data_IF_533124326996
#
_entry.id   IF_533124326996
#
_cell.length_a   1.000
_cell.length_b   1.000
_cell.length_c   1.000
_cell.angle_alpha   90.00
_cell.angle_beta   90.00
_cell.angle_gamma   90.00
#
_symmetry.space_group_name_H-M   'P 1'
#
loop_
_entity.id
_entity.type
_entity.pdbx_description
1 polymer ?
#
# COMPACT_ATOMS: atom_id res chain seq x y z
N UNK A 1 25.57 18.67 23.60
CA UNK A 1 26.78 17.96 24.17
C UNK A 1 26.71 16.36 23.61
N UNK A 2 27.63 15.47 23.59
CA UNK A 2 28.18 14.07 22.95
C UNK A 2 28.31 13.49 24.37
N UNK A 3 28.47 14.72 25.66
CA UNK A 3 28.80 13.83 26.66
C UNK A 3 27.60 12.99 27.60
N UNK A 4 26.59 13.66 27.12
CA UNK A 4 25.34 13.61 27.60
C UNK A 4 24.81 11.86 27.44
N UNK A 5 25.19 11.52 25.94
CA UNK A 5 24.83 10.14 25.44
C UNK A 5 25.01 9.18 26.46
N UNK A 6 26.41 9.39 27.17
CA UNK A 6 26.47 8.25 28.47
C UNK A 6 25.96 8.35 29.50
N UNK A 7 24.44 9.15 29.82
CA UNK A 7 23.75 9.25 30.63
C UNK A 7 22.23 9.24 30.21
N UNK A 8 22.39 9.08 28.68
CA UNK A 8 21.04 8.70 28.41
C UNK A 8 20.05 7.56 28.11
N UNK A 9 18.43 7.72 28.00
CA UNK A 9 18.21 6.16 26.95
C UNK A 9 17.74 6.86 25.92
N UNK A 10 18.04 5.91 24.99
CA UNK A 10 17.76 6.22 23.73
C UNK A 10 16.35 5.29 23.53
N UNK A 11 15.19 5.79 22.77
CA UNK A 11 14.11 4.76 22.62
C UNK A 11 13.51 4.81 20.65
N UNK A 12 13.54 3.46 20.84
CA UNK A 12 13.71 3.49 18.90
C UNK A 12 12.17 2.46 18.83
N UNK A 13 11.36 2.83 17.90
CA UNK A 13 10.32 1.99 17.57
C UNK A 13 10.45 0.26 17.01
N UNK A 14 11.74 0.30 16.33
CA UNK A 14 12.20 -0.66 15.50
C UNK A 14 13.68 -1.19 16.15
N UNK A 15 14.10 -2.47 16.09
CA UNK A 15 15.28 -2.86 16.46
C UNK A 15 16.41 -1.92 15.92
N UNK A 16 17.48 -1.41 15.93
CA UNK A 16 18.68 -0.71 15.43
C UNK A 16 19.23 -2.23 14.59
N UNK A 17 19.68 -2.20 13.22
CA UNK A 17 20.18 -2.43 12.26
C UNK A 17 21.87 -3.07 12.81
N UNK A 18 21.68 -4.07 12.59
CA UNK A 18 23.24 -4.81 12.75
C UNK A 18 24.02 -5.27 11.91
N UNK A 19 23.48 -4.95 10.40
CA UNK A 19 24.05 -5.22 9.15
C UNK A 19 24.62 -4.23 8.57
N UNK A 20 25.80 -4.27 7.62
CA UNK A 20 26.77 -3.29 6.80
C UNK A 20 25.59 -2.87 5.67
N UNK A 21 25.12 -1.71 6.01
CA UNK A 21 23.98 -1.54 4.20
C UNK A 21 24.88 -0.35 3.59
N UNK A 22 24.25 0.85 2.99
CA UNK A 22 24.45 1.95 2.92
C UNK A 22 25.24 2.69 3.59
N UNK A 23 24.77 2.93 4.96
CA UNK A 23 25.29 3.10 6.23
C UNK A 23 25.54 1.80 7.18
N UNK A 24 26.47 3.00 8.19
CA UNK A 24 27.23 1.80 9.35
C UNK A 24 25.83 1.33 10.17
N UNK A 25 26.00 0.37 10.60
CA UNK A 25 24.65 -0.29 11.58
C UNK A 25 24.13 0.86 12.93
N UNK A 26 23.43 0.97 13.11
CA UNK A 26 22.74 1.61 14.26
C UNK A 26 23.08 1.07 15.74
N UNK A 27 23.32 0.02 15.79
CA UNK A 27 23.93 -0.92 17.07
C UNK A 27 24.96 -0.43 17.53
N UNK A 28 25.87 -0.69 16.00
CA UNK A 28 27.56 -0.15 16.58
C UNK A 28 27.81 1.37 16.67
N UNK A 29 26.80 2.37 16.23
CA UNK A 29 26.74 3.55 16.43
C UNK A 29 26.64 3.88 18.11
N UNK A 30 25.31 3.29 18.14
CA UNK A 30 24.95 3.14 20.02
C UNK A 30 26.10 2.33 20.82
N UNK A 31 26.92 2.18 20.30
CA UNK A 31 27.78 0.76 21.07
C UNK A 31 29.26 2.39 21.20
N UNK A 32 29.55 2.75 20.08
CA UNK A 32 30.49 3.96 20.16
C UNK A 32 30.42 5.02 21.42
N UNK A 33 28.63 5.51 20.98
CA UNK A 33 28.76 6.88 22.07
C UNK A 33 28.05 6.04 23.21
N UNK A 34 28.51 5.12 23.62
CA UNK A 34 28.45 4.24 25.02
C UNK A 34 26.69 4.81 25.49
N UNK A 35 25.73 4.77 24.80
CA UNK A 35 24.30 5.18 25.34
C UNK A 35 24.51 3.53 26.28
N UNK A 36 23.49 3.76 27.72
CA UNK A 36 23.94 2.92 28.60
C UNK A 36 22.35 1.72 28.52
N UNK A 37 21.32 2.40 28.17
CA UNK A 37 19.60 1.68 27.95
C UNK A 37 19.22 2.33 26.81
N UNK A 38 18.47 1.00 26.15
CA UNK A 38 17.80 1.59 24.68
C UNK A 38 16.51 0.47 24.99
N UNK A 39 15.66 1.58 24.82
CA UNK A 39 14.23 0.71 24.60
C UNK A 39 13.64 0.56 22.93
N UNK A 40 13.46 -0.50 23.01
CA UNK A 40 12.95 -1.09 21.68
C UNK A 40 11.61 -0.86 21.53
N UNK A 41 10.40 -0.88 20.45
CA UNK A 41 9.20 -1.07 20.43
C UNK A 41 8.87 -2.22 19.82
N UNK A 42 10.07 -2.89 18.68
CA UNK A 42 9.46 -3.83 17.94
C UNK A 42 10.37 -4.57 17.63
N UNK A 43 10.92 -5.89 17.36
CA UNK A 43 11.62 -6.27 17.09
C UNK A 43 11.80 -6.53 15.50
N UNK A 44 12.80 -6.23 14.63
CA UNK A 44 12.45 -6.30 13.11
C UNK A 44 11.92 -7.81 12.51
N UNK A 45 11.11 -7.72 12.02
CA UNK A 45 11.07 -9.20 11.19
C UNK A 45 11.93 -9.44 10.28
N UNK A 46 12.67 -8.50 9.60
CA UNK A 46 13.90 -8.87 8.29
C UNK A 46 14.63 -10.17 9.11
N UNK A 47 14.19 -10.91 8.32
CA UNK A 47 15.16 -12.65 8.32
C UNK A 47 17.15 -12.00 8.74
N UNK A 48 17.44 -11.02 8.45
CA UNK A 48 18.60 -11.03 8.14
C UNK A 48 18.88 -10.10 9.35
N UNK A 49 17.99 -8.89 10.18
CA UNK A 49 18.26 -8.44 11.42
C UNK A 49 17.83 -8.91 12.36
N UNK A 50 16.40 -10.04 12.62
CA UNK A 50 16.30 -10.23 13.84
C UNK A 50 16.35 -10.82 14.87
N UNK A 51 16.88 -9.59 16.03
CA UNK A 51 17.69 -10.27 17.15
C UNK A 51 18.53 -9.74 17.42
N UNK A 52 19.69 -10.05 16.23
CA UNK A 52 20.86 -9.48 15.68
C UNK A 52 21.43 -8.03 16.49
N UNK A 53 20.80 -7.07 16.17
CA UNK A 53 20.65 -6.01 16.88
C UNK A 53 20.32 -5.52 18.35
N UNK A 54 19.51 -6.49 18.78
CA UNK A 54 18.98 -6.85 20.28
C UNK A 54 20.27 -7.38 21.08
N UNK A 55 20.62 -8.49 20.34
CA UNK A 55 21.97 -9.26 20.44
C UNK A 55 23.18 -8.50 21.29
N UNK A 56 23.65 -8.17 19.58
CA UNK A 56 24.60 -7.39 19.44
C UNK A 56 24.45 -5.99 20.82
N UNK A 57 23.67 -5.42 21.10
CA UNK A 57 23.66 -4.21 22.04
C UNK A 57 23.54 -4.73 23.71
N UNK A 58 23.26 -5.87 23.84
CA UNK A 58 23.03 -6.84 25.15
C UNK A 58 24.80 -7.23 25.22
N UNK A 59 25.34 -7.84 24.49
CA UNK A 59 26.75 -8.46 24.50
C UNK A 59 27.94 -7.03 24.61
N UNK A 60 27.18 -6.02 24.25
CA UNK A 60 28.16 -4.76 24.82
C UNK A 60 27.94 -4.29 26.30
N UNK A 61 27.02 -4.88 26.89
CA UNK A 61 26.85 -4.62 28.48
C UNK A 61 25.60 -3.69 28.32
N UNK A 62 24.74 -3.13 27.22
CA UNK A 62 23.69 -2.12 27.41
C UNK A 62 22.70 -2.91 28.04
N UNK A 63 21.61 -2.12 28.88
CA UNK A 63 20.43 -2.32 29.29
C UNK A 63 19.67 -2.07 28.02
N UNK A 64 19.30 -3.36 27.76
CA UNK A 64 17.89 -3.30 26.77
C UNK A 64 16.14 -3.80 27.05
N UNK A 65 15.70 -3.16 26.77
CA UNK A 65 13.79 -3.38 27.38
C UNK A 65 13.30 -3.43 25.84
N UNK A 66 12.64 -4.67 25.41
CA UNK A 66 11.86 -4.73 24.00
C UNK A 66 10.32 -4.91 24.31
N UNK A 67 10.11 -4.62 23.66
CA UNK A 67 8.01 -4.51 23.48
C UNK A 67 7.24 -3.45 23.61
N UNK A 68 8.41 -2.33 23.89
CA UNK A 68 7.19 -1.01 24.76
C UNK A 68 6.42 -0.70 23.32
N UNK A 69 5.10 -0.54 23.77
CA UNK A 69 4.33 -0.33 22.66
C UNK A 69 4.50 -1.39 21.34
N UNK A 70 4.47 -2.59 21.62
CA UNK A 70 4.87 -3.10 20.34
C UNK A 70 3.81 -3.43 19.18
N UNK A 71 2.51 -3.25 20.04
CA UNK A 71 1.24 -3.25 19.27
C UNK A 71 1.42 -2.12 17.64
N UNK A 72 1.67 -0.92 18.86
CA UNK A 72 1.37 0.01 18.13
C UNK A 72 2.81 0.63 16.93
N UNK A 73 4.20 0.08 17.39
CA UNK A 73 5.10 0.47 16.65
C UNK A 73 5.26 -0.89 15.63
N UNK A 74 4.68 -2.03 15.52
CA UNK A 74 4.35 -2.87 14.32
C UNK A 74 3.36 -2.32 13.41
N UNK A 75 2.38 -1.10 13.84
CA UNK A 75 1.21 -0.87 13.07
C UNK A 75 1.46 0.61 12.43
N UNK A 76 2.33 1.24 13.02
CA UNK A 76 3.36 2.14 12.38
C UNK A 76 4.19 1.56 11.02
N UNK A 77 5.02 0.47 10.91
CA UNK A 77 5.50 0.06 10.04
C UNK A 77 4.74 -0.94 9.57
N UNK A 78 3.33 -1.19 9.62
CA UNK A 78 2.70 -2.50 9.34
C UNK A 78 2.74 -3.06 7.45
N UNK A 79 3.31 -2.16 6.78
CA UNK A 79 4.04 -2.24 4.76
C UNK A 79 5.15 -3.01 4.81
N UNK A 80 6.01 -2.53 5.97
CA UNK A 80 7.25 -3.16 5.96
C UNK A 80 7.06 -4.52 6.81
N UNK A 81 6.34 -4.64 7.74
CA UNK A 81 5.86 -6.14 8.27
C UNK A 81 5.24 -7.19 7.07
N UNK A 82 4.70 -6.70 6.78
CA UNK A 82 3.38 -7.45 5.56
C UNK A 82 4.46 -7.73 4.86
N UNK A 83 5.36 -6.86 3.84
CA UNK A 83 5.72 -7.17 3.40
C UNK A 83 7.61 -8.22 3.11
N UNK A 84 7.76 -8.26 4.71
CA UNK A 84 8.62 -9.48 5.33
C UNK A 84 7.97 -10.51 5.82
N UNK A 85 7.36 -10.73 6.18
CA UNK A 85 6.42 -11.62 7.14
C UNK A 85 5.85 -12.74 6.11
N UNK A 86 4.74 -11.92 5.10
CA UNK A 86 3.96 -12.93 4.54
C UNK A 86 4.15 -12.15 2.51
N UNK A 87 5.70 -12.11 2.22
CA UNK A 87 6.38 -12.36 0.93
C UNK A 87 5.52 -11.41 0.17
N UNK A 88 4.46 -10.65 0.58
CA UNK A 88 3.25 -9.90 -0.72
C UNK A 88 3.19 -7.74 -0.15
N UNK A 89 2.85 -7.32 -0.57
CA UNK A 89 2.80 -5.91 -0.30
C UNK A 89 1.65 -5.64 0.32
N UNK A 90 1.64 -4.87 1.30
CA UNK A 90 0.25 -4.13 2.00
C UNK A 90 -0.49 -3.82 1.17
N UNK A 91 -1.80 -4.30 0.68
CA UNK A 91 -2.76 -3.84 0.49
C UNK A 91 -4.43 -3.17 0.68
N UNK A 92 -4.20 -2.02 0.14
CA UNK A 92 -5.16 -0.91 0.86
C UNK A 92 -6.69 -1.14 -0.74
N UNK A 93 -7.68 -1.50 -0.22
CA UNK A 93 -8.57 -1.36 -1.49
C UNK A 93 -9.49 -0.04 -1.08
N UNK A 94 -9.27 1.05 -1.90
CA UNK A 94 -10.29 1.80 -1.88
C UNK A 94 -11.46 2.22 -2.91
N UNK A 95 -12.59 2.70 -2.63
CA UNK A 95 -13.33 3.63 -3.51
C UNK A 95 -14.27 4.30 -3.12
N UNK A 96 -14.73 5.38 -3.93
CA UNK A 96 -16.19 5.91 -3.37
C UNK A 96 -17.31 5.25 -3.91
N UNK A 97 -18.28 5.82 -2.94
CA UNK A 97 -19.61 5.37 -3.19
C UNK A 97 -20.69 6.05 -2.43
N UNK A 98 -21.91 6.17 -3.84
CA UNK A 98 -23.24 6.66 -3.44
C UNK A 98 -23.88 6.52 -2.22
N UNK A 99 -24.71 7.18 -1.68
CA UNK A 99 -25.40 6.53 -0.72
C UNK A 99 -26.41 5.43 -0.67
N UNK A 100 -26.86 5.37 -1.98
CA UNK A 100 -27.25 3.71 -2.33
C UNK A 100 -26.49 2.87 -2.65
N UNK A 101 -25.15 2.63 -3.12
CA UNK A 101 -24.17 1.37 -2.87
C UNK A 101 -23.76 1.46 -4.11
N UNK A 102 -23.81 2.24 -5.04
CA UNK A 102 -23.47 2.54 -6.65
C UNK A 102 -21.83 3.19 -6.65
N UNK A 103 -21.06 3.04 -6.90
CA UNK A 103 -19.25 3.26 -7.35
C UNK A 103 -19.28 4.25 -8.77
N UNK A 104 -20.15 3.91 -9.23
CA UNK A 104 -20.58 4.99 -10.73
C UNK A 104 -21.87 4.34 -11.24
N UNK A 105 -22.35 4.82 -12.42
CA UNK A 105 -23.24 4.77 -13.73
C UNK A 105 -22.91 3.59 -14.64
N UNK A 106 -24.09 2.68 -14.91
CA UNK A 106 -24.03 1.73 -15.80
C UNK A 106 -23.53 2.50 -17.00
N UNK A 107 -21.98 2.70 -17.82
CA UNK A 107 -21.93 3.40 -19.10
C UNK A 107 -20.81 2.53 -19.87
N UNK A 108 -20.91 2.71 -21.31
CA UNK A 108 -19.68 2.74 -21.59
C UNK A 108 -19.00 3.66 -22.93
N UNK A 109 -19.35 4.83 -21.94
CA UNK A 109 -18.58 5.74 -22.89
C UNK A 109 -18.82 6.96 -21.59
N UNK A 110 -18.01 8.27 -21.79
CA UNK A 110 -18.28 9.36 -20.60
C UNK A 110 -17.56 9.64 -19.66
N UNK A 111 -17.78 10.47 -19.19
CA UNK A 111 -16.90 10.40 -18.01
C UNK A 111 -17.51 9.72 -16.57
N UNK A 112 -16.26 9.41 -15.23
CA UNK A 112 -17.45 8.55 -14.44
C UNK A 112 -18.04 9.84 -13.23
N UNK A 113 -18.96 8.92 -12.66
CA UNK A 113 -19.49 10.05 -11.82
C UNK A 113 -18.35 10.63 -10.58
N UNK A 114 -18.19 11.71 -10.09
CA UNK A 114 -17.56 12.11 -9.58
C UNK A 114 -18.15 12.49 -7.90
N UNK A 115 -18.02 11.40 -7.23
CA UNK A 115 -18.75 11.29 -6.26
C UNK A 115 -17.82 11.87 -4.89
N UNK A 116 -16.51 11.90 -4.93
CA UNK A 116 -15.74 12.48 -3.98
C UNK A 116 -15.72 14.09 -4.45
N UNK A 117 -15.48 14.61 -3.09
CA UNK A 117 -15.43 16.30 -3.07
C UNK A 117 -13.62 16.41 -3.62
N UNK A 118 -13.75 17.78 -3.92
CA UNK A 118 -11.96 18.36 -3.85
C UNK A 118 -10.99 17.79 -2.55
N UNK A 119 -11.71 18.46 -1.11
CA UNK A 119 -11.14 18.10 -0.26
C UNK A 119 -10.92 16.72 -0.05
N UNK A 120 -11.47 15.36 0.01
CA UNK A 120 -11.66 14.13 0.12
C UNK A 120 -10.50 13.83 -0.88
N UNK A 121 -10.78 14.01 -2.21
CA UNK A 121 -9.95 13.83 -3.31
C UNK A 121 -8.29 14.07 -3.18
N UNK A 122 -7.92 14.99 -2.27
CA UNK A 122 -6.91 15.41 -1.85
C UNK A 122 -6.35 14.51 -1.17
N UNK A 123 -7.21 13.62 -0.14
CA UNK A 123 -6.91 12.80 1.12
C UNK A 123 -6.55 11.08 0.10
N UNK A 124 -7.01 11.08 -0.90
CA UNK A 124 -6.73 9.65 -2.30
C UNK A 124 -5.44 10.42 -2.48
N UNK A 125 -5.28 11.36 -2.96
CA UNK A 125 -4.23 12.28 -3.27
C UNK A 125 -2.71 11.92 -2.48
N UNK A 126 -3.17 12.10 -1.20
CA UNK A 126 -2.59 11.62 -0.10
C UNK A 126 -1.86 10.09 0.33
N UNK A 127 -3.31 8.83 -0.17
CA UNK A 127 -2.65 7.98 0.07
C UNK A 127 -2.00 7.31 -1.35
N UNK A 128 -2.29 7.74 -2.03
CA UNK A 128 -1.12 7.51 -3.62
C UNK A 128 -0.29 8.18 -3.39
N UNK A 129 0.06 8.85 -2.32
CA UNK A 129 1.42 9.60 -2.49
C UNK A 129 2.05 8.34 -1.18
N UNK A 130 1.62 8.06 -0.54
CA UNK A 130 2.09 7.02 0.51
C UNK A 130 2.09 5.50 -0.36
N UNK A 131 1.85 5.38 -1.50
CA UNK A 131 1.90 3.69 -1.83
C UNK A 131 2.86 3.72 -2.61
N UNK A 132 3.62 2.42 -2.73
CA UNK A 132 4.67 1.98 -4.24
C UNK A 132 3.99 2.17 -5.16
N UNK A 133 2.84 1.31 -5.06
CA UNK A 133 1.95 1.15 -6.21
C UNK A 133 0.14 1.38 -6.21
N UNK A 134 0.05 1.79 -7.21
CA UNK A 134 -1.68 1.53 -7.62
C UNK A 134 -2.02 0.86 -8.94
N UNK A 135 -3.40 0.22 -8.29
CA UNK A 135 -3.64 -0.69 -9.42
C UNK A 135 -5.30 -0.24 -9.79
N UNK A 136 -5.78 -0.24 -11.12
CA UNK A 136 -7.17 -0.04 -11.84
C UNK A 136 -7.32 -1.72 -12.66
N UNK A 137 -8.58 -1.78 -12.93
CA UNK A 137 -8.96 -3.04 -14.01
C UNK A 137 -8.97 -2.09 -15.42
N UNK A 138 -9.11 -3.06 -16.47
CA UNK A 138 -9.19 -3.26 -17.66
C UNK A 138 -10.46 -1.29 -18.14
N UNK A 139 -11.54 -1.83 -17.69
CA UNK A 139 -12.34 -1.12 -17.36
C UNK A 139 -12.36 0.38 -17.23
N UNK A 140 -11.81 0.21 -16.19
CA UNK A 140 -11.49 1.29 -15.21
C UNK A 140 -10.94 2.01 -16.39
N UNK A 141 -9.38 1.68 -16.58
CA UNK A 141 -8.51 2.26 -17.65
C UNK A 141 -9.39 2.75 -18.63
N UNK A 142 -10.14 2.07 -19.56
CA UNK A 142 -10.45 2.17 -20.44
C UNK A 142 -11.53 3.61 -20.68
N UNK A 143 -12.28 3.12 -19.86
CA UNK A 143 -13.51 4.36 -19.40
C UNK A 143 -12.87 5.40 -19.23
N UNK A 144 -11.91 5.56 -17.81
CA UNK A 144 -11.23 7.11 -17.19
C UNK A 144 -10.09 7.93 -17.79
N UNK A 145 -9.44 6.65 -18.77
CA UNK A 145 -8.01 7.24 -18.86
C UNK A 145 -7.54 8.10 -18.02
N UNK A 146 -7.33 7.23 -16.28
CA UNK A 146 -6.91 8.00 -15.56
C UNK A 146 -5.38 7.50 -15.44
N UNK A 147 -4.92 9.27 -14.98
CA UNK A 147 -3.29 9.09 -14.89
C UNK A 147 -2.57 8.93 -13.64
N UNK A 148 -3.80 8.43 -12.89
CA UNK A 148 -3.24 7.66 -11.57
C UNK A 148 -2.08 8.26 -11.18
N UNK A 149 -1.61 9.71 -11.48
CA UNK A 149 -0.24 10.59 -10.34
C UNK A 149 -1.09 10.49 -9.03
N UNK A 150 -0.16 11.41 -8.45
CA UNK A 150 -0.17 12.62 -7.03
C UNK A 150 -0.09 13.74 -7.93
N UNK A 151 -1.28 14.67 -7.90
CA UNK A 151 -1.77 16.08 -8.14
C UNK A 151 -2.09 16.72 -7.29
N UNK A 152 -2.91 16.24 -6.20
CA UNK A 152 -3.98 16.71 -4.75
C UNK A 152 -2.57 17.28 -3.94
N UNK A 153 -1.39 16.40 -4.30
CA UNK A 153 -0.81 16.33 -2.47
C UNK A 153 0.76 16.34 -2.95
N UNK A 154 1.56 16.45 -1.82
CA UNK A 154 2.97 16.41 -2.22
C UNK A 154 3.48 14.86 -1.93
N UNK A 155 4.15 14.53 -2.52
CA UNK A 155 5.20 12.94 -2.65
C UNK A 155 5.51 12.68 -3.60
N UNK A 156 5.56 11.56 -3.99
CA UNK A 156 6.01 10.80 -4.99
C UNK A 156 5.14 9.70 -5.89
N UNK A 157 4.97 9.93 -7.30
CA UNK A 157 4.12 9.04 -8.05
C UNK A 157 4.28 7.85 -7.43
N UNK A 158 3.01 7.16 -7.31
CA UNK A 158 3.37 5.05 -6.95
C UNK A 158 3.44 4.75 -8.75
N UNK A 159 3.94 3.90 -8.38
CA UNK A 159 4.27 2.47 -9.69
C UNK A 159 2.83 2.78 -10.64
N UNK A 160 1.96 3.16 -11.82
CA UNK A 160 0.91 2.44 -12.10
C UNK A 160 0.89 1.34 -12.67
N UNK A 161 -0.23 0.78 -12.07
CA UNK A 161 -0.56 -0.85 -12.71
C UNK A 161 -1.90 -0.67 -13.12
N UNK A 162 -1.66 -1.50 -14.42
CA UNK A 162 -3.31 -1.92 -15.21
C UNK A 162 -3.40 -3.02 -15.57
N UNK A 163 -4.26 -3.69 -15.69
CA UNK A 163 -4.95 -5.45 -16.04
C UNK A 163 -4.88 -4.88 -17.71
N UNK A 164 -4.40 -5.25 -18.27
CA UNK A 164 -4.30 -4.73 -19.75
C UNK A 164 -4.50 -6.65 -20.50
N UNK A 165 -5.24 -7.72 -20.15
CA UNK A 165 -5.53 -9.33 -20.80
C UNK A 165 -5.46 -9.20 -22.04
N UNK A 166 -5.52 -8.59 -22.76
CA UNK A 166 -6.02 -8.49 -24.56
C UNK A 166 -5.14 -7.57 -25.00
N UNK A 167 -4.25 -6.43 -24.61
CA UNK A 167 -3.74 -5.24 -25.63
C UNK A 167 -4.84 -4.06 -25.91
N UNK A 168 -5.74 -4.23 -24.68
CA UNK A 168 -7.31 -3.56 -25.18
C UNK A 168 -6.87 -1.85 -24.65
N UNK A 169 -5.68 -1.33 -24.54
CA UNK A 169 -5.80 -0.01 -23.90
C UNK A 169 -4.85 0.58 -25.31
N UNK A 170 -5.68 1.88 -25.22
CA UNK A 170 -5.26 2.40 -27.12
C UNK A 170 -3.82 2.91 -26.01
N UNK A 171 -2.93 3.50 -27.03
CA UNK A 171 -1.35 3.78 -27.19
C UNK A 171 -1.67 5.69 -26.68
N UNK A 172 -2.87 6.20 -26.92
CA UNK A 172 -2.87 7.47 -26.21
C UNK A 172 -3.46 7.89 -25.12
N UNK A 173 -3.58 6.45 -24.29
CA UNK A 173 -4.03 6.37 -22.85
C UNK A 173 -2.92 6.90 -21.94
N UNK A 174 -3.52 7.80 -21.00
CA UNK A 174 -2.03 8.14 -20.16
C UNK A 174 -1.35 6.80 -19.27
N UNK A 175 -1.97 5.65 -19.16
CA UNK A 175 -1.19 4.73 -18.56
C UNK A 175 -0.02 4.14 -19.60
N UNK A 176 0.25 4.33 -20.88
CA UNK A 176 1.15 4.35 -21.79
C UNK A 176 2.10 5.22 -22.27
N UNK A 177 1.77 6.51 -21.85
CA UNK A 177 2.62 7.49 -21.94
C UNK A 177 4.45 7.92 -21.40
N UNK A 178 4.43 6.47 -21.23
CA UNK A 178 5.85 6.51 -20.42
C UNK A 178 6.33 7.43 -19.04
N UNK A 179 5.16 8.60 -18.97
CA UNK A 179 5.72 9.69 -17.86
C UNK A 179 6.15 8.67 -16.67
N UNK A 180 5.69 7.92 -16.37
CA UNK A 180 5.65 7.36 -14.61
C UNK A 180 5.85 6.28 -14.95
N UNK A 181 6.59 5.05 -14.13
CA UNK A 181 7.44 3.84 -14.34
C UNK A 181 5.49 3.04 -14.03
N UNK A 182 5.10 2.12 -15.30
CA UNK A 182 4.17 1.76 -15.41
C UNK A 182 4.20 0.26 -15.78
N UNK A 183 3.35 -1.13 -14.87
CA UNK A 183 3.10 -2.26 -15.12
C UNK A 183 1.98 -2.71 -15.52
N UNK A 184 1.77 -3.26 -16.86
CA UNK A 184 1.13 -3.58 -17.79
C UNK A 184 0.78 -5.99 -17.50
N UNK A 185 -0.16 -5.62 -16.75
CA UNK A 185 -0.39 -7.52 -17.07
C UNK A 185 -0.92 -8.11 -17.88
N UNK A 186 -0.98 -8.52 -18.75
CA UNK A 186 -1.69 -9.22 -19.78
C UNK A 186 -1.44 -11.15 -20.10
N UNK A 187 -2.81 -11.11 -21.52
CA UNK A 187 -2.07 -12.61 -21.57
C UNK A 187 -1.07 -12.97 -22.61
N UNK A 188 -1.00 -11.72 -23.53
CA UNK A 188 0.36 -11.91 -24.18
C UNK A 188 1.29 -11.74 -24.53
N UNK A 189 2.82 -11.68 -24.74
CA UNK A 189 3.79 -10.89 -24.11
C UNK A 189 3.70 -9.79 -25.42
N UNK A 190 4.41 -8.82 -24.71
CA UNK A 190 5.06 -7.45 -25.83
C UNK A 190 5.69 -6.78 -25.33
N UNK A 191 6.78 -6.03 -25.89
CA UNK A 191 7.90 -5.48 -25.67
C UNK A 191 7.60 -4.27 -25.00
N UNK A 192 8.15 -4.18 -23.79
CA UNK A 192 8.28 -2.79 -23.22
C UNK A 192 9.00 -1.93 -23.95
N UNK A 193 8.88 -0.38 -23.59
CA UNK A 193 9.58 0.80 -23.07
C UNK A 193 10.54 0.84 -21.90
N UNK A 194 11.23 1.81 -21.25
CA UNK A 194 11.99 2.47 -20.53
C UNK A 194 11.18 2.44 -19.24
N UNK A 195 9.87 3.24 -19.43
CA UNK A 195 9.10 3.28 -17.93
C UNK A 195 7.56 2.55 -17.87
N UNK A 196 7.43 1.40 -19.25
CA UNK A 196 6.35 0.90 -19.29
C UNK A 196 6.49 -0.77 -19.69
N UNK A 197 6.74 -0.92 -18.54
CA UNK A 197 6.84 -3.11 -18.69
C UNK A 197 5.51 -3.64 -18.68
N UNK A 198 5.56 -4.65 -20.03
CA UNK A 198 4.36 -5.87 -19.79
C UNK A 198 4.72 -6.95 -19.39
N UNK A 199 3.90 -7.40 -18.53
CA UNK A 199 4.11 -8.64 -17.15
C UNK A 199 3.02 -9.76 -17.85
N UNK A 200 3.83 -10.73 -18.42
CA UNK A 200 2.50 -12.20 -18.60
C UNK A 200 2.26 -12.76 -18.01
N UNK A 201 0.59 -12.81 -18.02
CA UNK A 201 0.73 -13.77 -16.96
C UNK A 201 -0.31 -15.10 -17.59
N UNK A 202 0.14 -16.46 -16.76
CA UNK A 202 -0.76 -17.47 -17.20
C UNK A 202 -2.14 -17.36 -16.60
N UNK A 203 -3.03 -17.32 -17.56
CA UNK A 203 -4.67 -16.95 -16.93
C UNK A 203 -5.42 -18.61 -16.78
N UNK A 204 -4.48 -19.40 -17.21
CA UNK A 204 -4.42 -21.09 -16.83
C UNK A 204 -4.75 -21.05 -15.49
N UNK A 205 -4.04 -20.26 -14.20
CA UNK A 205 -3.71 -20.33 -13.29
C UNK A 205 -4.35 -19.34 -12.29
N UNK A 206 -4.55 -19.39 -11.35
CA UNK A 206 -4.49 -17.75 -10.62
C UNK A 206 -3.42 -17.29 -10.95
N UNK A 207 -4.07 -15.81 -11.32
CA UNK A 207 -3.08 -14.59 -11.05
C UNK A 207 -2.99 -13.25 -10.53
N UNK A 208 -3.50 -13.95 -9.25
CA UNK A 208 -3.07 -12.94 -7.82
C UNK A 208 -2.22 -13.28 -7.27
N UNK A 209 -1.95 -14.68 -6.42
CA UNK A 209 -0.04 -14.40 -6.49
C UNK A 209 0.75 -14.58 -7.52
N UNK A 210 0.38 -14.47 -8.96
CA UNK A 210 1.78 -14.25 -9.73
C UNK A 210 1.81 -12.36 -10.03
N UNK A 211 0.70 -11.35 -9.53
CA UNK A 211 0.84 -10.19 -9.57
C UNK A 211 1.75 -10.04 -8.28
N UNK A 212 1.07 -10.55 -7.16
CA UNK A 212 1.66 -10.31 -6.07
C UNK A 212 3.57 -10.73 -6.18
N UNK A 213 3.93 -11.89 -6.48
CA UNK A 213 4.86 -11.94 -6.45
C UNK A 213 5.59 -11.17 -7.70
N UNK A 214 5.07 -10.68 -8.62
CA UNK A 214 6.31 -9.50 -9.33
C UNK A 214 6.41 -8.12 -8.62
N UNK A 215 5.02 -7.89 -7.90
CA UNK A 215 5.26 -6.98 -7.13
C UNK A 215 6.31 -6.53 -6.23
N UNK A 216 6.98 -7.92 -5.45
CA UNK A 216 7.38 -8.11 -4.13
C UNK A 216 9.22 -8.38 -4.62
N UNK A 217 9.14 -9.27 -6.18
CA UNK A 217 10.03 -9.16 -6.76
C UNK A 217 10.98 -7.67 -7.13
N UNK A 218 10.13 -6.52 -6.85
CA UNK A 218 10.21 -5.54 -7.33
C UNK A 218 10.23 -4.42 -6.19
N UNK A 219 10.25 -4.84 -5.16
CA UNK A 219 10.47 -4.47 -3.79
C UNK A 219 9.34 -3.44 -3.56
N UNK A 220 7.82 -3.48 -4.19
CA UNK A 220 7.20 -2.66 -3.87
C UNK A 220 6.20 -3.54 -2.89
N UNK A 221 6.05 -2.60 -1.56
CA UNK A 221 5.55 -2.71 -0.45
C UNK A 221 4.32 -2.33 0.32
N UNK A 222 3.43 -1.93 -0.54
CA UNK A 222 2.48 -1.64 -0.78
C UNK A 222 1.87 -1.22 -1.94
N UNK A 223 0.46 -1.52 -2.06
CA UNK A 223 -0.37 -1.42 -2.93
C UNK A 223 -2.12 -1.08 -2.69
N UNK A 224 -2.17 0.27 -3.35
CA UNK A 224 -3.92 0.46 -3.76
C UNK A 224 -4.51 0.34 -4.44
N UNK A 225 -5.62 -0.18 -4.65
CA UNK A 225 -6.36 -0.47 -5.84
C UNK A 225 -7.50 0.12 -5.49
N UNK A 226 -7.64 1.05 -6.84
CA UNK A 226 -8.70 1.58 -7.11
C UNK A 226 -9.72 1.31 -7.83
N UNK A 227 -10.81 1.67 -7.70
CA UNK A 227 -11.80 1.62 -8.49
C UNK A 227 -12.26 0.30 -9.27
N UNK A 228 -13.20 -0.28 -10.10
CA UNK A 228 -13.32 -1.46 -10.94
C UNK A 228 -14.32 -2.45 -10.16
N UNK A 229 -15.31 -2.54 -9.69
CA UNK A 229 -16.41 -3.77 -8.79
C UNK A 229 -15.44 -4.54 -8.85
N UNK A 230 -14.94 -5.60 -10.40
CA UNK A 230 -14.49 -7.12 -10.33
C UNK A 230 -13.46 -7.10 -9.74
N UNK A 231 -12.54 -5.88 -9.91
CA UNK A 231 -10.94 -6.07 -9.36
C UNK A 231 -11.17 -5.89 -7.77
N UNK A 232 -11.50 -5.21 -7.56
CA UNK A 232 -11.78 -4.99 -5.94
C UNK A 232 -12.24 -6.18 -5.43
N UNK A 233 -13.80 -6.91 -5.49
CA UNK A 233 -14.02 -8.10 -5.25
C UNK A 233 -13.51 -9.31 -5.33
N UNK A 234 -12.46 -9.36 -6.27
CA UNK A 234 -11.35 -10.56 -6.84
C UNK A 234 -10.60 -10.57 -5.48
N UNK A 235 -10.01 -9.67 -5.14
CA UNK A 235 -9.17 -9.24 -3.56
C UNK A 235 -10.29 -9.07 -2.44
N UNK A 236 -11.06 -9.04 -2.47
CA UNK A 236 -11.83 -9.07 -0.98
C UNK A 236 -11.87 -10.64 -0.70
N UNK A 237 -12.68 -11.37 -2.16
CA UNK A 237 -12.99 -12.61 -2.20
C UNK A 237 -12.13 -13.57 -2.10
N UNK A 238 -10.74 -13.65 -2.49
CA UNK A 238 -9.45 -14.42 -2.11
C UNK A 238 -8.95 -13.80 -0.86
N UNK A 239 -9.76 -12.92 -0.20
CA UNK A 239 -8.95 -12.80 1.13
C UNK A 239 -7.79 -11.78 1.60
N UNK A 240 -7.03 -11.78 0.01
CA UNK A 240 -6.06 -10.56 0.14
C UNK A 240 -5.69 -9.46 -0.01
N UNK A 241 -6.00 -9.41 1.35
CA UNK A 241 -6.29 -7.76 1.32
C UNK A 241 -5.77 -7.12 3.11
N UNK A 242 -5.60 -6.03 3.54
CA UNK A 242 -5.51 -5.55 4.67
C UNK A 242 -5.82 -4.40 5.49
N UNK A 243 -6.57 -3.71 4.48
CA UNK A 243 -7.23 -2.40 4.61
C UNK A 243 -8.01 -1.75 3.50
N UNK A 244 -9.41 -1.49 3.83
CA UNK A 244 -10.48 -1.24 2.90
C UNK A 244 -10.41 0.05 3.41
N UNK A 245 -10.72 1.30 2.73
CA UNK A 245 -10.84 2.63 2.24
C UNK A 245 -12.80 3.13 1.78
N UNK A 246 -13.44 3.09 2.63
CA UNK A 246 -14.79 3.72 1.70
C UNK A 246 -14.80 4.82 2.05
N UNK A 247 -15.15 5.91 0.94
CA UNK A 247 -15.71 7.29 1.11
C UNK A 247 -17.21 6.97 0.70
N UNK A 248 -17.99 7.70 1.29
CA UNK A 248 -19.40 7.62 1.75
C UNK A 248 -20.25 9.04 0.42
N UNK A 249 -20.20 9.19 0.18
CA UNK A 249 -21.24 10.34 -0.77
C UNK A 249 -22.57 10.39 -0.90
N UNK A 250 -23.56 11.37 -0.45
CA UNK A 250 -24.74 11.93 -0.19
C UNK A 250 -25.43 11.43 -1.18
N UNK A 251 -24.90 12.13 -2.41
CA UNK A 251 -25.95 11.14 -3.91
C UNK A 251 -25.73 10.20 -3.87
N UNK A 252 -27.49 9.94 -4.81
CA UNK A 252 -28.45 8.81 -4.89
C UNK A 252 -27.71 8.81 -6.70
N UNK A 253 -27.83 7.51 -6.69
CA UNK A 253 -27.26 7.15 -8.33
C UNK A 253 -28.55 6.48 -8.72
N UNK A 254 -29.72 5.52 -7.76
CA UNK A 254 -30.72 5.07 -8.19
C UNK A 254 -30.28 3.66 -9.03
N UNK A 255 -29.40 3.54 -9.82
CA UNK A 255 -28.48 2.55 -10.98
C UNK A 255 -27.12 2.31 -10.66
N UNK A 256 -26.82 1.47 -11.42
CA UNK A 256 -25.51 1.45 -12.19
C UNK A 256 -24.50 0.05 -11.25
N UNK A 257 -23.31 0.40 -11.35
CA UNK A 257 -22.06 -0.19 -10.86
C UNK A 257 -22.10 -0.68 -9.16
N UNK A 258 -22.70 -1.36 -9.16
CA UNK A 258 -23.03 -1.44 -7.60
C UNK A 258 -21.67 -1.50 -6.72
N UNK A 259 -21.12 -1.05 -5.58
CA UNK A 259 -20.17 -1.18 -4.54
C UNK A 259 -19.83 -2.42 -4.23
N UNK A 260 -18.34 -2.78 -4.24
CA UNK A 260 -18.17 -4.17 -4.07
C UNK A 260 -18.49 -4.41 -2.02
N UNK A 261 -18.54 -5.98 -1.77
CA UNK A 261 -20.01 -5.76 -0.34
C UNK A 261 -18.50 -6.31 0.09
N UNK A 262 -18.59 -6.05 1.44
CA UNK A 262 -17.64 -6.52 2.44
C UNK A 262 -18.23 -6.95 3.39
N UNK A 263 -18.10 -8.63 3.96
CA UNK A 263 -18.57 -9.03 5.58
C UNK A 263 -19.20 -8.62 6.48
N UNK A 264 -20.25 -8.21 6.92
CA UNK A 264 -20.66 -7.94 8.22
C UNK A 264 -20.17 -8.38 9.13
N UNK A 265 -19.29 -9.61 9.25
CA UNK A 265 -18.58 -9.81 10.24
C UNK A 265 -17.03 -8.93 10.62
N UNK A 266 -16.95 -8.39 9.68
CA UNK A 266 -15.40 -7.70 9.15
C UNK A 266 -15.75 -6.09 10.05
N UNK A 267 -15.39 -5.97 11.93
CA UNK A 267 -15.40 -4.47 12.12
C UNK A 267 -14.79 -3.34 11.02
N UNK A 268 -15.79 -2.75 11.46
CA UNK A 268 -14.79 -1.18 10.58
C UNK A 268 -14.80 0.04 11.82
N UNK A 269 -14.24 0.87 11.76
CA UNK A 269 -14.17 2.51 12.07
C UNK A 269 -15.08 3.26 10.76
N UNK A 270 -15.84 4.37 12.15
CA UNK A 270 -16.15 5.00 11.09
C UNK A 270 -15.37 6.62 11.03
N UNK A 271 -15.07 7.22 10.20
CA UNK A 271 -14.15 8.65 10.50
C UNK A 271 -15.09 9.39 10.02
N UNK A 272 -15.30 10.94 10.22
CA UNK A 272 -15.28 12.08 9.25
C UNK A 272 -14.77 12.81 9.24
N UNK A 273 -14.06 13.43 8.02
CA UNK A 273 -12.76 14.09 7.20
C UNK A 273 -13.90 14.97 5.79
N UNK A 274 -14.20 15.96 6.52
CA UNK A 274 -14.47 17.60 5.98
C UNK A 274 -16.07 17.33 5.69
N UNK A 275 -16.74 16.52 6.62
CA UNK A 275 -18.34 16.47 6.34
C UNK A 275 -18.28 15.04 5.80
N UNK A 276 -17.69 14.49 5.10
CA UNK A 276 -17.40 13.25 4.73
C UNK A 276 -17.54 11.72 4.99
N UNK A 277 -18.14 11.28 5.17
CA UNK A 277 -17.98 9.92 6.16
C UNK A 277 -17.27 8.68 5.00
N UNK A 278 -15.91 8.23 5.60
CA UNK A 278 -14.87 7.60 5.84
C UNK A 278 -15.39 5.59 6.64
N UNK A 279 -15.73 4.89 6.01
CA UNK A 279 -15.81 3.37 6.60
C UNK A 279 -14.33 3.04 6.52
N UNK A 280 -13.84 2.69 7.61
CA UNK A 280 -12.38 1.75 7.14
C UNK A 280 -12.16 0.66 7.76
N UNK A 281 -11.86 -0.42 7.17
CA UNK A 281 -11.82 -2.19 7.56
C UNK A 281 -10.40 -1.89 7.75
N UNK A 282 -10.14 -2.62 8.77
CA UNK A 282 -8.76 -3.49 8.93
C UNK A 282 -8.45 -4.91 9.12
N UNK A 283 -8.06 -5.66 8.33
CA UNK A 283 -8.04 -7.39 8.83
C UNK A 283 -7.21 -7.40 9.23
N UNK A 284 -7.67 -7.82 10.56
CA UNK A 284 -6.20 -8.20 12.03
C UNK A 284 -5.92 -9.60 11.48
N UNK A 285 -4.75 -9.72 11.05
CA UNK A 285 -4.40 -10.94 11.24
C UNK A 285 -3.97 -11.57 11.87
N UNK A 286 -5.06 -12.50 12.56
CA UNK A 286 -5.27 -13.30 13.52
C UNK A 286 -4.01 -14.64 13.48
#
# INVERSE_FOLDING_TARGET
>A
DPSLLKHSTIYVSLEPCSHHGKTPPCADLIIEKQIPRIVIGCQDPFSKVAGKGIQKLRDAGCEVIVGVLETECRELIRKFITFHTLHRPYIVLKWAESADGFIDLERTEGQPVILSTPLTSMLVHKKRAESDAIMVGTRTALLDNPALTVRNWHGHNPVRIVMDRNHSLPQTSHLSDNSVSTLVFTEHPRAGKENLEYITLNYQTDILPQILSALYQRNLQSLMIEGGRILLESFIRSGIWDEVIIEKSDKLLYSGVKAPEISDKISYSEEKHFCTTFRHYLKRNT
#
